data_IF_389858548346
#
_entry.id   IF_389858548346
#
_cell.length_a   1.000
_cell.length_b   1.000
_cell.length_c   1.000
_cell.angle_alpha   90.00
_cell.angle_beta   90.00
_cell.angle_gamma   90.00
#
_symmetry.space_group_name_H-M   'P 1'
#
loop_
_entity.id
_entity.type
_entity.pdbx_description
1 polymer ?
#
# COMPACT_ATOMS: atom_id res chain seq x y z
N UNK A 1 8.03 -1.54 -17.63
CA UNK A 1 8.51 -0.90 -16.02
C UNK A 1 9.92 -1.58 -15.52
N UNK A 2 10.84 -1.60 -16.46
CA UNK A 2 12.12 -2.84 -15.60
C UNK A 2 12.00 -3.39 -14.61
N UNK A 3 10.84 -4.01 -14.33
CA UNK A 3 10.84 -4.88 -13.04
C UNK A 3 11.49 -6.49 -13.78
N UNK A 4 11.72 -7.51 -12.55
CA UNK A 4 12.30 -7.95 -13.22
C UNK A 4 11.29 -9.71 -13.38
N UNK A 5 9.91 -9.26 -12.45
CA UNK A 5 9.24 -10.62 -12.92
C UNK A 5 8.17 -9.66 -14.07
N UNK A 6 7.22 -10.77 -14.86
CA UNK A 6 6.23 -11.30 -16.00
C UNK A 6 5.34 -10.58 -15.12
N UNK A 7 4.26 -10.95 -16.27
CA UNK A 7 2.28 -10.76 -15.86
C UNK A 7 2.16 -11.97 -15.30
N UNK A 8 2.37 -13.25 -15.97
CA UNK A 8 2.27 -14.70 -15.55
C UNK A 8 3.26 -14.98 -14.23
N UNK A 9 4.05 -14.59 -13.89
CA UNK A 9 4.47 -14.45 -12.56
C UNK A 9 3.44 -14.10 -11.00
N UNK A 10 3.48 -12.61 -11.28
CA UNK A 10 1.93 -12.51 -10.43
C UNK A 10 0.73 -13.13 -10.63
N UNK A 11 0.57 -13.49 -11.94
CA UNK A 11 -0.73 -14.61 -12.00
C UNK A 11 -0.33 -15.72 -11.08
N UNK A 12 0.47 -16.37 -11.22
CA UNK A 12 0.80 -17.63 -10.76
C UNK A 12 1.04 -17.26 -8.93
N UNK A 13 1.53 -16.41 -8.51
CA UNK A 13 1.68 -15.49 -7.18
C UNK A 13 0.01 -15.37 -6.87
N UNK A 14 -0.45 -14.97 -7.64
CA UNK A 14 -2.69 -14.96 -7.39
C UNK A 14 -2.92 -16.32 -7.56
N UNK A 15 -2.41 -17.19 -7.98
CA UNK A 15 -3.25 -18.70 -7.90
C UNK A 15 -2.83 -19.09 -6.59
N UNK A 16 -1.13 -19.18 -6.49
CA UNK A 16 -0.54 -19.85 -5.39
C UNK A 16 -1.51 -18.98 -3.84
N UNK A 17 -1.37 -18.18 -4.10
CA UNK A 17 -1.70 -17.06 -2.15
C UNK A 17 -3.53 -17.60 -2.34
N UNK A 18 -4.45 -17.95 -3.15
CA UNK A 18 -5.53 -18.00 -3.45
C UNK A 18 -6.02 -19.68 -3.25
N UNK A 19 -5.05 -20.36 -3.52
CA UNK A 19 -4.59 -22.01 -3.40
C UNK A 19 -5.33 -22.04 -1.76
N UNK A 20 -3.58 -21.03 -1.15
CA UNK A 20 -3.27 -21.72 0.86
C UNK A 20 -4.45 -20.39 1.40
N UNK A 21 -5.08 -19.64 0.67
CA UNK A 21 -6.53 -19.10 1.46
C UNK A 21 -7.49 -20.23 1.63
N UNK A 22 -7.71 -20.93 0.18
CA UNK A 22 -8.67 -21.63 0.16
C UNK A 22 -8.42 -23.20 0.52
N UNK A 23 -7.19 -23.12 1.04
CA UNK A 23 -7.19 -24.43 2.29
C UNK A 23 -7.12 -24.15 3.42
N UNK A 24 -7.34 -22.69 3.87
CA UNK A 24 -7.36 -22.83 5.43
C UNK A 24 -5.65 -22.01 5.69
N UNK A 25 -4.88 -22.06 5.24
CA UNK A 25 -3.22 -22.21 5.62
C UNK A 25 -3.13 -20.99 6.06
N UNK A 26 -3.71 -20.24 4.96
CA UNK A 26 -3.57 -18.33 5.26
C UNK A 26 -4.73 -18.09 5.27
N UNK A 27 -4.73 -16.89 6.34
CA UNK A 27 -6.31 -16.53 6.82
C UNK A 27 -6.95 -15.31 5.96
N UNK A 28 -5.85 -14.37 5.29
CA UNK A 28 -6.38 -13.47 4.38
C UNK A 28 -4.96 -13.32 3.79
N UNK A 29 -4.87 -12.29 2.93
CA UNK A 29 -3.86 -11.73 1.71
C UNK A 29 -4.51 -10.97 1.15
N UNK A 30 -3.64 -9.96 0.58
CA UNK A 30 -3.99 -8.66 -0.01
C UNK A 30 -3.40 -8.54 -1.37
N UNK A 31 -4.16 -8.05 -2.63
CA UNK A 31 -3.37 -8.14 -3.69
C UNK A 31 -3.32 -5.71 -3.86
N UNK A 32 -2.14 -5.52 -4.56
CA UNK A 32 -2.33 -4.34 -4.22
C UNK A 32 -2.42 -3.75 -6.00
N UNK A 33 -2.47 -2.94 -6.06
CA UNK A 33 -2.87 -2.62 -7.09
C UNK A 33 -3.02 -1.01 -8.11
N UNK A 34 -2.46 -0.21 -8.75
CA UNK A 34 -1.93 1.24 -9.27
C UNK A 34 -2.59 1.77 -10.20
N UNK A 35 -3.60 2.69 -10.29
CA UNK A 35 -5.00 2.88 -11.24
C UNK A 35 -3.87 4.27 -11.85
N UNK A 36 -4.63 4.60 -13.12
CA UNK A 36 -3.82 6.02 -13.38
C UNK A 36 -2.57 6.16 -13.73
N UNK A 37 -2.29 5.16 -14.62
CA UNK A 37 -0.90 4.57 -15.10
C UNK A 37 -0.48 5.72 -16.11
N UNK A 38 0.38 6.32 -16.67
CA UNK A 38 0.75 6.64 -18.01
C UNK A 38 0.72 5.56 -18.80
N UNK A 39 0.17 5.62 -20.05
CA UNK A 39 -0.19 4.51 -21.37
C UNK A 39 -1.15 3.12 -20.95
N UNK A 40 -1.94 3.62 -19.63
CA UNK A 40 -3.13 2.94 -19.27
C UNK A 40 -4.41 3.76 -19.75
N UNK A 41 -5.30 3.04 -20.24
CA UNK A 41 -6.27 3.73 -20.98
C UNK A 41 -7.31 3.31 -19.83
N UNK A 42 -8.75 3.76 -19.65
CA UNK A 42 -10.06 3.33 -18.83
C UNK A 42 -10.19 1.97 -19.21
N UNK A 43 -10.47 1.38 -20.41
CA UNK A 43 -10.64 0.05 -20.67
C UNK A 43 -9.48 -0.63 -19.88
N UNK A 44 -8.36 -0.58 -20.46
CA UNK A 44 -7.23 -1.62 -20.18
C UNK A 44 -7.15 -1.53 -18.22
N UNK A 45 -7.46 0.05 -17.71
CA UNK A 45 -7.65 -0.73 -16.23
C UNK A 45 -9.01 -1.24 -15.35
N UNK A 46 -10.06 -1.25 -16.88
CA UNK A 46 -11.06 -2.24 -15.79
C UNK A 46 -10.73 -3.72 -16.54
N UNK A 47 -9.94 -3.95 -17.41
CA UNK A 47 -10.07 -5.45 -17.42
C UNK A 47 -8.73 -6.42 -16.93
N UNK A 48 -7.82 -5.30 -16.08
CA UNK A 48 -7.08 -5.35 -15.40
C UNK A 48 -7.61 -5.61 -13.75
N UNK A 49 -8.38 -4.34 -12.99
CA UNK A 49 -9.16 -4.99 -12.15
C UNK A 49 -10.19 -5.93 -12.15
N UNK A 50 -11.12 -6.18 -13.49
CA UNK A 50 -11.87 -7.67 -13.52
C UNK A 50 -11.02 -8.71 -13.53
N UNK A 51 -9.68 -8.81 -13.80
CA UNK A 51 -8.76 -10.12 -13.58
C UNK A 51 -8.20 -10.43 -12.21
N UNK A 52 -7.71 -8.98 -11.65
CA UNK A 52 -7.32 -8.90 -10.11
C UNK A 52 -8.44 -9.74 -9.49
N UNK A 53 -10.24 -9.23 -9.71
CA UNK A 53 -11.16 -9.99 -8.86
C UNK A 53 -11.10 -11.52 -8.86
N UNK A 54 -10.69 -12.03 -10.58
CA UNK A 54 -10.71 -13.47 -10.64
C UNK A 54 -10.32 -14.45 -9.77
N UNK A 55 -9.24 -13.82 -9.03
CA UNK A 55 -8.25 -14.03 -8.13
C UNK A 55 -8.73 -14.68 -7.00
N UNK A 56 -9.80 -13.65 -6.71
CA UNK A 56 -10.89 -13.69 -4.98
C UNK A 56 -9.95 -12.96 -4.16
N UNK A 57 -9.16 -12.09 -4.13
CA UNK A 57 -8.74 -12.31 -3.04
C UNK A 57 -9.18 -11.38 -1.61
N UNK A 58 -9.01 -11.74 -0.27
CA UNK A 58 -10.00 -11.20 0.48
C UNK A 58 -10.07 -9.51 0.47
N UNK A 59 -8.60 -9.08 0.37
CA UNK A 59 -8.25 -7.51 0.11
C UNK A 59 -7.57 -7.04 -0.67
N UNK A 60 -8.19 -5.72 -1.15
CA UNK A 60 -7.29 -5.05 -2.33
C UNK A 60 -7.08 -3.52 -1.71
N UNK A 61 -6.03 -3.60 -2.28
CA UNK A 61 -5.39 -2.06 -1.90
C UNK A 61 -5.21 -1.32 -3.46
N UNK A 62 -5.94 -0.43 -3.90
CA UNK A 62 -5.88 0.45 -4.83
C UNK A 62 -5.44 1.49 -4.96
N UNK A 63 -4.12 2.14 -4.91
CA UNK A 63 -3.18 2.81 -5.07
C UNK A 63 -3.56 4.09 -6.14
N UNK A 64 -3.26 5.36 -6.17
CA UNK A 64 -3.23 6.41 -7.67
C UNK A 64 -1.83 6.16 -7.73
N UNK A 65 -1.35 6.47 -9.03
CA UNK A 65 -0.06 6.82 -9.10
C UNK A 65 0.55 8.07 -8.71
N UNK A 66 1.47 8.17 -7.48
CA UNK A 66 1.94 9.56 -6.97
C UNK A 66 3.31 9.33 -7.75
N UNK A 67 3.70 10.88 -8.57
CA UNK A 67 4.66 10.75 -9.32
C UNK A 67 5.59 11.75 -8.48
N UNK A 68 6.72 10.91 -7.54
CA UNK A 68 7.65 11.48 -6.85
C UNK A 68 9.03 11.80 -7.65
N UNK A 69 9.83 13.03 -6.76
CA UNK A 69 10.60 14.10 -7.14
C UNK A 69 12.18 12.99 -7.37
N UNK A 70 12.71 13.24 -8.85
CA UNK A 70 13.87 12.54 -9.20
C UNK A 70 13.70 11.42 -9.53
N UNK A 71 12.58 11.02 -9.75
CA UNK A 71 12.05 9.54 -10.58
C UNK A 71 12.40 9.65 -12.00
N UNK A 72 12.47 8.78 -12.83
CA UNK A 72 12.69 8.32 -14.15
C UNK A 72 10.84 8.94 -14.90
N UNK A 73 9.84 8.86 -13.97
CA UNK A 73 8.49 9.43 -14.87
C UNK A 73 8.56 10.77 -14.72
N UNK A 74 9.33 11.39 -13.51
CA UNK A 74 8.92 12.95 -13.03
C UNK A 74 10.15 13.65 -14.22
N UNK A 75 11.12 12.89 -14.63
CA UNK A 75 11.98 13.48 -16.07
C UNK A 75 10.79 13.39 -17.31
N UNK A 76 10.15 12.75 -17.57
CA UNK A 76 9.96 11.99 -18.41
C UNK A 76 8.56 12.91 -18.91
N UNK A 77 7.81 13.20 -18.06
CA UNK A 77 6.55 14.10 -17.70
C UNK A 77 7.25 15.44 -18.15
N UNK A 78 8.05 16.23 -17.28
CA UNK A 78 9.05 17.23 -17.78
C UNK A 78 9.20 17.68 -19.07
N UNK A 79 9.62 16.71 -19.57
CA UNK A 79 10.37 16.51 -21.22
C UNK A 79 9.47 16.23 -21.66
N UNK A 80 7.47 15.86 -21.56
CA UNK A 80 6.63 16.21 -22.37
C UNK A 80 6.68 14.77 -23.25
N UNK A 81 7.38 13.97 -22.78
CA UNK A 81 7.20 11.87 -23.18
C UNK A 81 5.99 11.43 -22.32
N UNK A 82 5.74 11.78 -21.40
CA UNK A 82 4.64 10.95 -20.61
C UNK A 82 3.70 11.66 -20.38
N UNK A 83 2.47 11.32 -20.40
CA UNK A 83 1.00 12.28 -19.93
C UNK A 83 0.54 11.06 -18.78
N UNK A 84 -0.20 12.17 -17.91
CA UNK A 84 -0.78 11.22 -17.09
C UNK A 84 -2.01 11.69 -17.09
N UNK A 85 -3.28 10.44 -17.18
CA UNK A 85 -4.79 10.85 -17.17
C UNK A 85 -4.80 12.17 -16.61
N UNK A 86 -6.00 12.87 -17.13
CA UNK A 86 -6.70 14.14 -16.56
C UNK A 86 -7.30 13.84 -15.08
N UNK A 87 -7.49 15.02 -14.45
CA UNK A 87 -8.31 14.94 -13.49
C UNK A 87 -10.03 14.55 -13.82
N UNK A 88 -10.58 14.60 -14.66
CA UNK A 88 -11.54 13.99 -15.43
C UNK A 88 -11.83 12.65 -15.67
N UNK A 89 -10.47 12.19 -16.38
CA UNK A 89 -9.96 10.70 -16.13
C UNK A 89 -9.55 9.88 -15.29
N UNK A 90 -8.87 10.46 -14.01
CA UNK A 90 -8.75 9.81 -12.67
C UNK A 90 -10.21 9.52 -11.89
N UNK A 91 -10.85 10.62 -12.05
CA UNK A 91 -11.77 10.57 -11.39
C UNK A 91 -13.37 9.44 -12.02
N UNK A 92 -13.05 9.17 -13.38
CA UNK A 92 -13.66 8.44 -13.83
C UNK A 92 -13.67 6.98 -13.95
N UNK A 93 -12.36 6.61 -13.60
CA UNK A 93 -11.41 5.26 -13.26
C UNK A 93 -12.27 5.13 -11.73
N UNK A 94 -11.79 6.29 -10.59
CA UNK A 94 -11.97 5.64 -9.27
C UNK A 94 -13.60 5.56 -9.32
N UNK A 95 -14.18 6.04 -9.79
CA UNK A 95 -15.92 5.86 -9.94
C UNK A 95 -16.18 4.46 -10.41
N UNK A 96 -15.68 4.13 -11.62
CA UNK A 96 -15.52 2.37 -12.00
C UNK A 96 -15.18 1.88 -11.63
N UNK A 97 -13.83 1.60 -10.44
CA UNK A 97 -13.14 0.94 -9.71
C UNK A 97 -14.18 0.61 -8.29
N UNK A 98 -14.93 1.76 -7.87
CA UNK A 98 -15.57 1.74 -6.79
C UNK A 98 -16.47 0.63 -7.32
N UNK A 99 -17.55 1.31 -8.03
CA UNK A 99 -19.20 0.59 -8.48
C UNK A 99 -18.26 -1.16 -9.02
N UNK A 100 -17.31 -1.22 -9.78
CA UNK A 100 -16.87 -3.24 -10.03
C UNK A 100 -16.71 -3.52 -8.88
N UNK A 101 -15.69 -2.86 -8.11
CA UNK A 101 -15.73 -4.03 -6.46
C UNK A 101 -17.02 -4.01 -5.93
N UNK A 102 -17.85 -2.80 -5.80
CA UNK A 102 -19.02 -3.15 -4.85
C UNK A 102 -19.95 -4.05 -5.54
N UNK A 103 -19.83 -4.51 -6.48
CA UNK A 103 -20.90 -5.23 -7.50
C UNK A 103 -20.17 -6.68 -7.13
N UNK A 104 -18.75 -6.44 -6.90
CA UNK A 104 -17.86 -7.87 -6.53
C UNK A 104 -18.16 -8.16 -5.19
N UNK A 105 -18.69 -7.85 -4.65
CA UNK A 105 -18.94 -7.91 -3.22
C UNK A 105 -17.92 -7.35 -2.24
N UNK A 106 -17.11 -6.29 -2.64
CA UNK A 106 -16.24 -5.60 -1.82
C UNK A 106 -16.80 -4.36 -1.36
N UNK A 107 -16.05 -3.76 -0.07
CA UNK A 107 -16.76 -2.73 0.45
C UNK A 107 -15.52 -1.81 0.29
N UNK A 108 -15.73 -0.60 0.55
CA UNK A 108 -14.23 0.31 0.79
C UNK A 108 -14.40 0.72 1.99
N UNK A 109 -13.39 0.80 2.92
CA UNK A 109 -13.47 0.84 4.16
C UNK A 109 -12.42 2.43 4.75
N UNK A 110 -11.57 2.62 3.36
CA UNK A 110 -10.75 3.40 3.82
C UNK A 110 -10.18 4.11 2.04
N UNK A 111 -9.47 5.50 2.10
CA UNK A 111 -9.03 5.83 1.00
C UNK A 111 -8.89 5.13 -0.24
N UNK A 112 -7.95 3.98 -0.04
CA UNK A 112 -7.39 3.38 -0.64
C UNK A 112 -7.57 2.27 -0.76
N UNK A 113 -8.25 1.15 0.11
CA UNK A 113 -8.40 -0.26 0.28
C UNK A 113 -9.87 -0.26 0.80
N UNK A 114 -9.74 -1.53 0.25
CA UNK A 114 -11.40 -2.63 -0.82
C UNK A 114 -11.11 -4.03 0.45
N UNK A 115 -11.91 -3.91 0.53
CA UNK A 115 -12.04 -6.05 1.39
C UNK A 115 -13.26 -6.28 1.11
N UNK A 116 -13.20 -7.95 1.12
CA UNK A 116 -15.00 -8.84 1.59
C UNK A 116 -15.40 -8.26 3.38
N UNK A 117 -15.89 -8.54 3.73
CA UNK A 117 -16.82 -8.56 4.93
C UNK A 117 -15.48 -9.36 6.00
N UNK A 118 -14.97 -8.73 7.00
CA UNK A 118 -14.28 -8.89 8.43
C UNK A 118 -12.66 -9.26 7.61
N UNK A 119 -12.70 -8.73 6.27
CA UNK A 119 -11.27 -8.76 6.30
C UNK A 119 -10.50 -7.24 5.92
N UNK A 120 -11.18 -6.62 6.63
CA UNK A 120 -10.13 -5.01 6.68
C UNK A 120 -9.08 -5.48 7.52
N UNK A 121 -7.50 -5.03 7.05
CA UNK A 121 -6.56 -4.39 7.34
C UNK A 121 -6.12 -4.00 9.06
N UNK A 122 -5.63 -5.30 9.90
CA UNK A 122 -5.69 -4.58 10.92
C UNK A 122 -4.68 -3.31 11.43
N UNK A 123 -3.48 -3.63 9.99
CA UNK A 123 -2.42 -3.03 9.77
C UNK A 123 -2.69 -1.12 9.41
N UNK A 124 -3.33 -1.65 8.57
CA UNK A 124 -4.10 0.09 7.88
C UNK A 124 -4.68 0.78 8.71
N UNK A 125 -5.48 -0.12 9.84
CA UNK A 125 -6.78 0.51 10.59
C UNK A 125 -5.52 1.29 11.96
N UNK A 126 -4.90 0.80 12.15
CA UNK A 126 -3.39 1.03 13.31
C UNK A 126 -3.29 2.03 12.73
N UNK A 127 -2.89 2.80 11.65
CA UNK A 127 -2.48 4.51 11.49
C UNK A 127 -3.43 5.18 11.35
N UNK A 128 -4.91 4.44 10.65
CA UNK A 128 -5.87 6.01 10.85
C UNK A 128 -6.70 6.05 11.78
N UNK A 129 -6.99 4.98 12.73
CA UNK A 129 -7.15 5.51 14.00
C UNK A 129 -6.35 6.09 15.12
N UNK A 130 -4.98 6.11 14.70
CA UNK A 130 -4.06 6.89 15.63
C UNK A 130 -3.19 6.34 16.22
N UNK A 131 -3.58 4.94 16.77
CA UNK A 131 -2.96 3.71 17.46
C UNK A 131 -0.94 3.74 16.96
N UNK A 132 -0.45 4.19 18.31
CA UNK A 132 0.74 3.40 17.95
C UNK A 132 1.52 2.33 17.38
N UNK A 133 2.40 2.77 16.29
CA UNK A 133 3.28 1.94 15.59
C UNK A 133 4.64 1.44 15.88
N UNK A 134 5.24 0.50 15.91
CA UNK A 134 6.42 0.25 15.80
C UNK A 134 6.92 0.04 14.31
N UNK A 135 8.39 0.37 13.17
CA UNK A 135 9.60 -0.17 12.98
C UNK A 135 10.31 -0.69 12.72
N UNK A 136 10.73 -1.41 11.84
CA UNK A 136 11.58 -1.62 11.81
C UNK A 136 12.93 -1.62 10.54
N UNK A 137 14.12 -1.27 10.79
CA UNK A 137 15.13 -1.44 9.41
C UNK A 137 15.21 -0.27 9.29
N UNK A 138 16.14 0.12 8.73
CA UNK A 138 17.05 1.52 8.13
C UNK A 138 15.88 2.34 7.36
N UNK A 139 15.50 3.80 7.42
CA UNK A 139 14.79 4.20 6.87
C UNK A 139 13.27 4.25 7.29
N UNK A 140 13.13 3.22 8.27
CA UNK A 140 11.66 3.24 8.68
C UNK A 140 11.38 4.16 9.48
N UNK A 141 9.87 4.55 9.99
CA UNK A 141 9.42 5.64 10.64
C UNK A 141 8.58 4.40 11.39
N UNK A 142 8.83 5.12 12.95
CA UNK A 142 7.81 4.59 14.13
C UNK A 142 6.79 5.97 14.35
N UNK A 143 6.04 5.70 15.47
CA UNK A 143 5.21 6.71 15.72
C UNK A 143 4.45 5.80 17.29
N UNK A 144 5.22 5.27 17.99
CA UNK A 144 4.48 4.02 19.56
C UNK A 144 4.13 5.21 20.46
N UNK A 145 4.12 6.59 20.39
CA UNK A 145 3.34 7.10 21.39
C UNK A 145 2.82 8.85 20.58
N UNK A 146 2.16 8.25 19.60
CA UNK A 146 2.19 9.70 18.77
C UNK A 146 2.74 10.83 18.18
N UNK A 147 3.93 10.59 18.59
CA UNK A 147 5.58 11.61 17.82
C UNK A 147 6.17 10.40 16.68
N UNK A 148 6.10 11.10 15.87
CA UNK A 148 7.12 10.34 14.53
C UNK A 148 8.31 10.12 14.83
N UNK A 149 9.34 9.17 14.68
CA UNK A 149 10.39 9.14 14.38
C UNK A 149 11.28 8.42 13.23
N UNK A 150 12.07 9.38 12.73
CA UNK A 150 12.63 8.26 11.49
C UNK A 150 14.25 7.76 10.97
N UNK A 151 14.71 6.33 11.51
CA UNK A 151 15.69 5.75 11.52
C UNK A 151 16.52 6.41 10.33
N UNK A 152 17.86 6.87 10.12
CA UNK A 152 18.52 6.87 9.42
C UNK A 152 18.42 6.01 8.02
N UNK A 153 18.53 6.94 6.85
CA UNK A 153 18.51 5.81 5.45
C UNK A 153 19.74 5.49 5.14
N UNK A 154 20.81 5.90 5.48
CA UNK A 154 22.03 5.26 4.98
C UNK A 154 22.55 4.13 5.78
N UNK A 155 23.34 3.35 5.83
CA UNK A 155 23.31 1.84 6.23
C UNK A 155 24.74 2.11 7.18
N UNK A 156 25.60 3.29 7.32
CA UNK A 156 26.48 3.07 7.81
C UNK A 156 26.06 3.85 9.22
N UNK A 157 24.74 5.09 8.63
CA UNK A 157 24.78 6.08 10.27
C UNK A 157 23.31 4.66 10.59
N UNK A 158 22.86 3.96 10.23
CA UNK A 158 22.10 2.95 10.50
C UNK A 158 22.45 2.00 11.47
N UNK A 159 23.70 1.88 10.81
CA UNK A 159 24.49 0.57 12.21
C UNK A 159 25.01 1.78 13.44
N UNK A 160 25.84 2.55 12.83
CA UNK A 160 26.10 3.62 14.15
C UNK A 160 24.65 3.93 15.16
N UNK A 161 23.56 3.90 14.51
CA UNK A 161 22.61 4.40 15.57
C UNK A 161 22.18 3.38 15.97
N UNK A 162 22.50 1.64 15.68
CA UNK A 162 21.68 0.62 16.48
C UNK A 162 22.46 0.04 17.30
N UNK A 163 23.78 0.64 16.89
CA UNK A 163 24.61 0.46 18.35
C UNK A 163 24.71 1.03 19.57
N UNK A 164 24.24 2.00 19.44
CA UNK A 164 24.24 3.61 20.63
C UNK A 164 22.53 3.05 20.94
N UNK A 165 23.21 2.56 22.07
CA UNK A 165 22.02 1.80 23.28
C UNK A 165 21.27 3.13 23.75
N UNK A 166 21.08 4.34 22.79
CA UNK A 166 20.61 5.59 23.55
C UNK A 166 18.77 5.68 23.22
N UNK A 167 18.43 4.59 22.11
CA UNK A 167 17.15 4.40 21.21
C UNK A 167 16.08 4.21 22.60
N UNK A 168 16.78 2.95 23.76
CA UNK A 168 15.95 2.74 24.62
C UNK A 168 15.74 3.64 25.76
N UNK A 169 16.68 4.66 26.35
CA UNK A 169 16.56 5.40 26.54
C UNK A 169 15.39 6.44 26.74
N UNK A 170 14.30 6.07 25.63
CA UNK A 170 13.36 7.28 25.88
C UNK A 170 12.71 7.44 27.13
N UNK A 171 13.12 8.80 27.09
CA UNK A 171 13.23 9.75 28.46
C UNK A 171 12.05 9.00 29.38
N UNK A 172 12.11 8.57 30.74
CA UNK A 172 11.20 8.24 31.87
C UNK A 172 10.08 8.95 31.60
N UNK A 173 10.05 10.37 31.09
CA UNK A 173 9.22 11.52 30.95
C UNK A 173 7.84 11.04 30.35
N UNK A 174 8.31 9.74 29.22
CA UNK A 174 6.91 9.44 28.52
C UNK A 174 6.27 8.45 28.57
N UNK A 175 6.52 7.66 30.05
CA UNK A 175 5.83 6.60 30.52
C UNK A 175 4.50 7.11 31.23
N UNK A 176 4.35 7.98 31.59
CA UNK A 176 3.05 8.44 32.18
C UNK A 176 2.15 9.28 31.32
N UNK A 177 2.03 9.46 30.36
CA UNK A 177 0.81 9.46 29.69
C UNK A 177 0.21 8.48 29.54
N UNK A 178 -0.90 8.45 30.29
CA UNK A 178 -2.29 7.27 30.53
C UNK A 178 -2.59 7.26 29.27
N UNK A 179 -2.63 5.99 28.69
CA UNK A 179 -3.61 5.34 27.38
C UNK A 179 -4.54 5.35 27.72
N UNK A 180 -5.53 6.35 27.46
CA UNK A 180 -7.14 6.93 27.30
C UNK A 180 -7.37 5.67 26.05
N UNK A 181 -8.62 4.64 26.36
CA UNK A 181 -8.73 3.35 25.01
C UNK A 181 -10.07 4.46 24.84
#
# INVERSE_FOLDING_TARGET
>A
SGRRHLKEDAEKSCLWLKREYDSGLIKSWSLDLIQNLPLSGFKEWQDDLKKAITFSPPHLSIYDLNIENGTVFKKLINLGKLKLPSDEEAFRNSESTHLILKNSGYSRYEISNYCLPRHQSRHNRVYWSGLGWWSFGQGSTSSPWGEKFTRPRVSKEYKEWVTRQDEFNLDSSLTNKEFVY
#
